data_IF_579666117636
#
_entry.id   IF_579666117636
#
_cell.length_a   1.000
_cell.length_b   1.000
_cell.length_c   1.000
_cell.angle_alpha   90.00
_cell.angle_beta   90.00
_cell.angle_gamma   90.00
#
_symmetry.space_group_name_H-M   'P 1'
#
loop_
_entity.id
_entity.type
_entity.pdbx_description
1 polymer ?
#
# COMPACT_ATOMS: atom_id res chain seq x y z
N UNK A 1 -2.10 -5.92 -18.30
CA UNK A 1 -0.91 -5.64 -18.50
C UNK A 1 -0.93 -4.81 -17.41
N UNK A 2 0.54 -4.46 -16.52
CA UNK A 2 0.22 -3.22 -15.19
C UNK A 2 0.66 -2.49 -15.94
N UNK A 3 0.06 -1.03 -15.70
CA UNK A 3 0.01 0.43 -15.80
C UNK A 3 1.50 0.64 -15.88
N UNK A 4 1.99 1.47 -15.85
CA UNK A 4 3.12 2.70 -15.79
C UNK A 4 3.14 3.05 -14.13
N UNK A 5 1.35 3.76 -13.78
CA UNK A 5 1.53 4.55 -12.79
C UNK A 5 1.50 3.04 -12.09
N UNK A 6 0.81 2.01 -11.86
CA UNK A 6 1.28 0.70 -11.27
C UNK A 6 2.40 -0.05 -11.18
N UNK A 7 3.36 0.39 -12.23
CA UNK A 7 4.70 -0.07 -12.12
C UNK A 7 5.81 1.08 -11.35
N UNK A 8 5.04 2.25 -10.72
CA UNK A 8 5.80 3.28 -10.05
C UNK A 8 5.33 2.61 -8.93
N UNK A 9 4.63 2.19 -8.34
CA UNK A 9 3.83 1.76 -7.31
C UNK A 9 4.53 0.70 -6.58
N UNK A 10 4.31 -0.26 -7.74
CA UNK A 10 5.47 -1.31 -7.67
C UNK A 10 6.52 -0.94 -7.10
N UNK A 11 7.56 -0.70 -7.76
CA UNK A 11 8.85 -0.09 -7.18
C UNK A 11 9.32 0.57 -6.30
N UNK A 12 8.42 1.68 -5.78
CA UNK A 12 8.15 2.60 -4.78
C UNK A 12 8.51 1.53 -3.42
N UNK A 13 6.85 0.72 -3.73
CA UNK A 13 7.01 -0.50 -2.46
C UNK A 13 7.66 -0.77 -2.16
N UNK A 14 8.97 -1.22 -2.94
CA UNK A 14 9.76 -2.34 -2.97
C UNK A 14 10.90 -1.45 -2.55
N UNK A 15 11.45 -0.24 -2.89
CA UNK A 15 12.21 0.98 -2.47
C UNK A 15 12.04 0.97 -0.61
N UNK A 16 10.68 1.52 -0.71
CA UNK A 16 10.76 2.06 0.68
C UNK A 16 10.78 1.19 1.46
N UNK A 17 10.08 -0.37 1.21
CA UNK A 17 10.26 -1.87 2.34
C UNK A 17 11.91 -1.67 2.67
N UNK A 18 13.21 -1.60 1.76
CA UNK A 18 14.15 -1.79 1.28
C UNK A 18 15.13 -1.01 2.51
N UNK A 19 14.64 0.39 2.14
CA UNK A 19 15.48 1.95 2.31
C UNK A 19 14.89 2.52 3.45
N UNK A 20 13.54 2.71 3.62
CA UNK A 20 12.70 3.51 3.94
C UNK A 20 12.49 4.55 3.27
N UNK A 21 11.37 5.37 4.19
CA UNK A 21 11.01 6.58 2.37
C UNK A 21 11.52 7.89 2.82
N UNK A 22 12.70 8.00 3.64
CA UNK A 22 13.70 9.15 3.61
C UNK A 22 15.01 8.74 2.59
N UNK A 23 15.46 7.57 3.17
CA UNK A 23 16.71 6.43 2.35
C UNK A 23 16.32 6.31 0.47
N UNK A 24 15.01 6.76 0.07
CA UNK A 24 14.12 6.57 -1.13
C UNK A 24 14.32 7.82 -2.40
N UNK A 25 14.81 7.86 -3.37
CA UNK A 25 14.58 8.64 -4.00
C UNK A 25 13.77 8.43 -5.33
N UNK A 26 12.78 9.67 -5.60
CA UNK A 26 12.12 9.73 -6.99
C UNK A 26 12.58 9.28 -8.00
N UNK A 27 14.27 9.17 -8.80
CA UNK A 27 15.15 8.98 -9.35
C UNK A 27 15.43 7.78 -9.29
N UNK A 28 15.51 7.03 -8.13
CA UNK A 28 15.84 5.29 -8.18
C UNK A 28 14.40 4.40 -8.26
N UNK A 29 12.78 4.87 -8.00
CA UNK A 29 11.74 5.26 -7.80
C UNK A 29 11.99 4.64 -9.89
N UNK A 30 12.10 5.76 -10.46
CA UNK A 30 11.55 6.02 -11.99
C UNK A 30 13.07 4.94 -12.85
N UNK A 31 14.03 4.50 -12.30
CA UNK A 31 14.79 3.58 -12.68
C UNK A 31 14.42 2.11 -12.58
N UNK A 32 14.45 1.85 -11.06
CA UNK A 32 13.72 0.68 -10.92
C UNK A 32 12.08 0.37 -11.92
N UNK A 33 11.14 0.97 -11.88
CA UNK A 33 10.20 1.28 -12.84
C UNK A 33 10.21 1.37 -14.20
N UNK A 34 11.76 1.60 -14.55
CA UNK A 34 11.64 1.65 -16.31
C UNK A 34 11.00 3.14 -16.61
N UNK A 35 11.05 3.93 -15.98
CA UNK A 35 10.08 5.04 -16.53
C UNK A 35 11.00 6.39 -16.46
N UNK A 36 10.22 7.31 -17.02
CA UNK A 36 11.33 8.77 -17.20
C UNK A 36 10.50 8.97 -15.68
N UNK A 37 11.62 9.87 -15.33
CA UNK A 37 11.32 10.75 -13.97
C UNK A 37 10.25 11.53 -14.27
N UNK A 38 10.01 12.35 -15.02
CA UNK A 38 8.93 13.51 -15.19
C UNK A 38 7.34 12.71 -15.06
N UNK A 39 7.40 11.36 -15.28
CA UNK A 39 6.04 10.54 -15.29
C UNK A 39 5.97 10.50 -13.32
N UNK A 40 6.85 10.24 -12.36
CA UNK A 40 6.63 10.09 -11.29
C UNK A 40 5.63 11.43 -10.62
N UNK A 41 6.31 12.81 -11.28
CA UNK A 41 5.92 14.09 -10.57
C UNK A 41 4.37 14.50 -12.05
N UNK A 42 4.55 13.53 -13.02
CA UNK A 42 3.31 13.62 -13.46
C UNK A 42 2.14 13.03 -12.79
N UNK A 43 1.76 11.63 -12.02
CA UNK A 43 1.17 11.06 -11.57
C UNK A 43 1.19 11.14 -10.58
N UNK A 44 2.00 11.50 -9.61
CA UNK A 44 1.86 11.61 -8.26
C UNK A 44 2.27 12.92 -7.85
N UNK A 45 2.51 13.71 -8.81
CA UNK A 45 3.52 15.51 -7.77
C UNK A 45 4.80 15.12 -7.03
N UNK A 46 4.83 14.55 -5.64
CA UNK A 46 5.74 14.61 -5.17
C UNK A 46 5.84 12.94 -4.00
N UNK A 47 7.13 12.75 -3.72
CA UNK A 47 7.18 11.57 -2.87
C UNK A 47 6.58 11.21 -2.23
N UNK A 48 6.30 11.92 -1.33
CA UNK A 48 4.90 12.37 -0.61
C UNK A 48 3.55 11.69 -0.56
N UNK A 49 3.07 12.44 -2.12
CA UNK A 49 2.24 12.00 -2.72
C UNK A 49 1.74 10.38 -3.52
N UNK A 50 2.99 10.17 -3.71
CA UNK A 50 3.29 9.07 -3.95
C UNK A 50 3.29 7.91 -3.33
N UNK A 51 3.77 7.65 -1.81
CA UNK A 51 3.76 6.95 -0.94
C UNK A 51 2.38 6.94 0.19
N UNK A 52 1.36 8.36 0.02
CA UNK A 52 -0.08 8.52 0.07
C UNK A 52 -0.69 7.49 -0.82
N UNK A 53 -0.30 7.49 -2.40
CA UNK A 53 -1.03 6.76 -3.27
C UNK A 53 -0.34 4.76 -2.86
N UNK A 54 0.40 5.15 -2.58
CA UNK A 54 0.54 3.74 -2.56
C UNK A 54 -0.10 2.90 -1.08
N UNK A 55 0.06 3.71 -0.03
CA UNK A 55 -0.69 3.32 1.11
C UNK A 55 -2.43 3.24 1.17
N UNK A 56 -3.09 4.17 0.25
CA UNK A 56 -4.31 4.15 -0.12
C UNK A 56 -4.45 2.55 -1.31
N UNK A 57 -3.67 2.38 -2.38
CA UNK A 57 -3.90 1.59 -3.16
C UNK A 57 -3.80 0.09 -2.31
N UNK A 58 -2.99 -0.12 -1.37
CA UNK A 58 -2.74 -1.46 -0.26
C UNK A 58 -4.28 -1.47 0.69
N UNK A 59 -4.43 -0.71 1.20
CA UNK A 59 -5.74 -0.41 2.16
C UNK A 59 -7.03 -0.83 1.47
N UNK A 60 -6.84 0.10 0.20
CA UNK A 60 -8.28 -0.12 -0.60
C UNK A 60 -8.78 -1.61 -0.64
N UNK A 61 -7.41 -2.58 -1.38
CA UNK A 61 -7.71 -3.70 -1.59
C UNK A 61 -8.47 -4.57 -0.17
N UNK A 62 -7.43 -4.02 0.84
CA UNK A 62 -8.18 -4.62 2.57
C UNK A 62 -9.27 -4.29 2.22
N UNK A 63 -9.93 -2.96 2.47
CA UNK A 63 -11.32 -2.61 2.79
C UNK A 63 -12.00 -3.47 2.12
N UNK A 64 -12.31 -3.01 1.06
CA UNK A 64 -12.94 -3.80 -0.02
C UNK A 64 -13.48 -5.71 -0.13
N UNK A 65 -12.40 -6.42 0.35
CA UNK A 65 -12.67 -7.66 0.71
C UNK A 65 -13.74 -8.25 2.01
N UNK A 66 -13.26 -7.04 3.62
CA UNK A 66 -13.71 -6.90 4.61
C UNK A 66 -15.00 -7.05 4.63
N UNK A 67 -15.74 -5.68 3.40
CA UNK A 67 -16.90 -5.45 2.98
C UNK A 67 -17.63 -6.59 2.53
N UNK A 68 -17.16 -6.99 1.20
CA UNK A 68 -18.10 -8.08 0.89
C UNK A 68 -18.29 -9.73 1.73
N UNK A 69 -17.20 -9.89 2.41
CA UNK A 69 -17.48 -10.83 3.22
C UNK A 69 -18.93 -10.39 4.29
N UNK A 70 -18.59 -9.20 5.16
CA UNK A 70 -20.05 -8.68 5.89
C UNK A 70 -21.19 -9.17 5.26
N UNK A 71 -21.09 -8.70 4.09
CA UNK A 71 -22.41 -8.57 3.08
C UNK A 71 -22.59 -9.89 2.58
N UNK A 72 -21.76 -11.22 3.01
CA UNK A 72 -22.83 -12.15 2.96
C UNK A 72 -23.73 -13.06 3.55
N UNK A 73 -24.73 -13.66 3.25
CA UNK A 73 -25.55 -14.55 3.60
C UNK A 73 -26.11 -16.00 3.43
N UNK A 74 -24.70 -16.24 3.46
CA UNK A 74 -24.64 -17.63 3.16
C UNK A 74 -23.67 -18.26 4.02
N UNK A 75 -23.34 -17.50 4.71
CA UNK A 75 -21.89 -17.76 6.00
C UNK A 75 -22.45 -17.06 7.19
N UNK A 76 -21.93 -17.97 8.30
CA UNK A 76 -22.73 -17.32 9.80
C UNK A 76 -21.68 -16.53 10.02
N UNK A 77 -21.63 -15.94 11.35
CA UNK A 77 -20.58 -14.97 11.75
C UNK A 77 -19.19 -15.36 11.94
N UNK A 78 -19.08 -16.21 12.77
CA UNK A 78 -17.72 -17.07 12.89
C UNK A 78 -16.99 -17.28 11.89
N UNK A 79 -17.82 -18.10 10.42
CA UNK A 79 -17.25 -18.04 9.22
C UNK A 79 -16.72 -16.76 8.00
N UNK A 80 -17.63 -15.64 8.93
CA UNK A 80 -17.01 -14.23 8.01
C UNK A 80 -15.61 -14.16 9.05
N UNK A 81 -15.54 -14.17 10.19
CA UNK A 81 -14.36 -13.81 10.67
C UNK A 81 -13.05 -14.69 10.38
N UNK A 82 -13.12 -16.23 10.43
CA UNK A 82 -12.34 -17.08 10.42
C UNK A 82 -11.92 -16.47 8.46
N UNK A 83 -13.08 -16.68 7.77
CA UNK A 83 -12.73 -15.77 6.43
C UNK A 83 -11.65 -14.60 6.35
N UNK A 84 -11.77 -14.04 7.33
CA UNK A 84 -11.13 -11.96 7.37
C UNK A 84 -9.70 -12.45 7.83
N UNK A 85 -10.03 -13.12 8.72
CA UNK A 85 -8.59 -13.91 9.50
C UNK A 85 -7.79 -14.07 8.65
N UNK A 86 -7.81 -15.59 7.81
CA UNK A 86 -7.17 -16.14 6.43
C UNK A 86 -7.20 -15.18 5.44
N UNK A 87 -7.31 -14.26 5.32
CA UNK A 87 -7.11 -13.48 3.95
C UNK A 87 -6.59 -12.37 4.59
N UNK A 88 -6.65 -11.33 5.88
CA UNK A 88 -5.76 -10.75 6.08
C UNK A 88 -4.37 -11.53 6.47
N UNK A 89 -4.22 -12.52 6.76
CA UNK A 89 -2.97 -13.76 6.92
C UNK A 89 -2.27 -13.84 5.76
N UNK A 90 -3.04 -14.15 4.17
CA UNK A 90 -2.43 -14.20 3.22
C UNK A 90 -2.21 -12.92 2.64
N UNK A 91 -3.06 -11.76 3.07
CA UNK A 91 -2.21 -10.25 2.61
C UNK A 91 -0.70 -10.27 3.00
N UNK A 92 -0.75 -10.31 4.36
CA UNK A 92 0.36 -10.03 5.01
C UNK A 92 1.53 -11.48 4.40
N UNK A 93 1.61 -12.47 3.71
CA UNK A 93 2.77 -12.83 2.98
C UNK A 93 2.75 -12.25 2.23
N UNK A 94 1.46 -12.51 1.22
CA UNK A 94 1.71 -11.66 -0.23
C UNK A 94 2.62 -10.38 -0.20
N UNK A 95 2.04 -9.73 0.66
CA UNK A 95 2.83 -7.86 0.68
C UNK A 95 3.95 -7.49 1.45
N UNK A 96 4.43 -8.66 1.94
CA UNK A 96 5.93 -8.38 2.68
C UNK A 96 6.56 -7.11 2.99
N UNK A 97 6.37 -6.52 1.99
CA UNK A 97 6.71 -5.45 1.48
C UNK A 97 6.57 -3.81 1.79
N UNK A 98 4.38 -4.20 1.75
CA UNK A 98 4.07 -3.29 1.99
C UNK A 98 4.17 -3.17 3.60
N UNK A 99 3.55 -4.23 4.47
CA UNK A 99 3.94 -4.76 6.14
C UNK A 99 5.32 -4.51 6.39
N UNK A 100 6.34 -4.57 6.00
CA UNK A 100 7.44 -3.76 6.55
C UNK A 100 7.72 -2.38 6.56
N UNK A 101 6.70 -1.55 5.04
CA UNK A 101 6.60 -0.26 5.52
C UNK A 101 6.01 0.21 6.42
N UNK A 102 4.71 -0.37 6.46
CA UNK A 102 3.89 -0.03 7.72
C UNK A 102 4.54 -0.33 9.37
N UNK A 103 5.16 -1.48 9.43
CA UNK A 103 6.13 -1.87 10.90
C UNK A 103 7.08 -0.54 10.56
N UNK A 104 8.04 -0.38 9.39
CA UNK A 104 9.11 1.03 10.16
C UNK A 104 8.63 2.26 10.19
N UNK A 105 7.15 2.40 9.94
CA UNK A 105 6.92 4.24 9.68
C UNK A 105 5.96 4.45 10.74
N UNK A 106 5.76 3.37 11.87
CA UNK A 106 4.54 3.28 13.07
C UNK A 106 5.34 4.25 14.27
N UNK A 107 6.80 4.25 13.24
CA UNK A 107 7.03 5.89 14.39
C UNK A 107 7.15 6.93 13.61
N UNK A 108 6.61 6.84 12.45
CA UNK A 108 6.26 8.28 11.98
C UNK A 108 4.56 8.85 12.04
N UNK A 109 3.96 7.71 12.62
CA UNK A 109 2.74 8.31 13.32
C UNK A 109 2.45 9.89 14.12
N UNK A 110 2.66 10.60 14.03
CA UNK A 110 2.84 11.72 14.63
C UNK A 110 2.12 12.70 13.61
N UNK A 111 2.21 12.58 12.05
CA UNK A 111 1.46 13.12 11.31
C UNK A 111 0.56 12.72 10.56
N UNK A 112 0.13 11.37 10.48
CA UNK A 112 -1.12 10.69 9.87
C UNK A 112 -2.14 10.50 10.97
N UNK A 113 -1.33 9.89 12.27
CA UNK A 113 -2.87 10.27 13.04
C UNK A 113 -3.76 11.30 13.03
N UNK A 114 -3.55 12.35 12.91
CA UNK A 114 -4.28 13.64 12.97
C UNK A 114 -5.05 14.02 12.31
N UNK A 115 -5.11 13.06 10.51
CA UNK A 115 -5.89 13.13 9.69
C UNK A 115 -6.71 11.76 9.31
N UNK A 116 -7.54 11.56 10.41
CA UNK A 116 -8.63 11.07 10.32
C UNK A 116 -8.88 9.95 10.41
N UNK A 117 -10.34 9.99 11.79
CA UNK A 117 -11.24 8.82 11.65
C UNK A 117 -11.94 9.90 12.42
N UNK A 118 -13.26 10.97 11.58
CA UNK A 118 -13.93 11.53 11.64
C UNK A 118 -15.08 10.57 11.21
#
# INVERSE_FOLDING_TARGET
MVSKEENILFAAEKLFAEKGFEGTSTREISKAANVNISMISYYFGSKEKLYEKLVEYRMSEGQFFAKDILERTDINEWQKIEKIVDQFSGRVRHHKCFYRIMQREQLYTGKYADRGIS
#
